data_IF_249877182985
#
_entry.id   IF_249877182985
#
_cell.length_a   1.000
_cell.length_b   1.000
_cell.length_c   1.000
_cell.angle_alpha   90.00
_cell.angle_beta   90.00
_cell.angle_gamma   90.00
#
_symmetry.space_group_name_H-M   'P 1'
#
loop_
_entity.id
_entity.type
_entity.pdbx_description
1 polymer ?
#
# COMPACT_ATOMS: atom_id res chain seq x y z
N UNK A 1 -5.89 17.05 7.78
CA UNK A 1 -5.91 16.27 8.60
C UNK A 1 -7.50 15.26 8.93
N UNK A 2 -8.78 16.43 8.77
CA UNK A 2 -9.79 15.83 8.71
C UNK A 2 -10.26 15.71 7.03
N UNK A 3 -9.42 16.26 6.17
CA UNK A 3 -9.57 15.88 4.40
C UNK A 3 -8.80 14.31 4.51
N UNK A 4 -7.83 14.06 5.13
CA UNK A 4 -7.08 12.78 4.76
C UNK A 4 -7.87 11.72 5.57
N UNK A 5 -8.84 12.21 6.55
CA UNK A 5 -9.59 11.16 7.28
C UNK A 5 -10.42 10.63 6.62
N UNK A 6 -11.52 11.86 5.60
CA UNK A 6 -12.32 11.46 4.91
C UNK A 6 -12.20 10.49 3.56
N UNK A 7 -10.98 11.12 2.57
CA UNK A 7 -10.58 9.63 1.87
C UNK A 7 -10.02 8.59 2.56
N UNK A 8 -9.80 8.44 3.61
CA UNK A 8 -9.28 7.24 4.44
C UNK A 8 -11.03 6.57 4.67
N UNK A 9 -11.70 7.26 5.36
CA UNK A 9 -13.45 6.99 5.27
C UNK A 9 -13.67 6.40 4.06
N UNK A 10 -13.60 7.26 2.83
CA UNK A 10 -14.34 7.33 1.02
C UNK A 10 -13.18 5.60 0.64
N UNK A 11 -12.51 5.28 1.36
CA UNK A 11 -11.47 4.12 0.65
C UNK A 11 -11.52 3.41 1.36
N UNK A 12 -11.88 2.73 2.51
CA UNK A 12 -12.31 1.86 3.56
C UNK A 12 -13.87 1.58 3.43
N UNK A 13 -14.73 2.59 3.23
CA UNK A 13 -16.43 2.53 3.11
C UNK A 13 -17.16 1.58 1.43
N UNK A 14 -16.06 1.69 1.01
CA UNK A 14 -16.14 1.56 -0.64
C UNK A 14 -16.39 -0.27 -0.18
N UNK A 15 -17.36 -1.04 -0.02
CA UNK A 15 -17.95 -2.46 0.05
C UNK A 15 -17.07 -3.27 -1.24
N UNK A 16 -16.29 -4.17 -0.41
CA UNK A 16 -16.03 -5.35 -1.67
C UNK A 16 -16.86 -5.85 -2.49
N UNK A 17 -16.09 -5.63 -3.70
CA UNK A 17 -17.28 -6.47 -5.13
C UNK A 17 -17.58 -7.69 -4.47
N UNK A 18 -18.82 -7.47 -4.55
CA UNK A 18 -20.15 -8.68 -3.61
C UNK A 18 -20.40 -9.41 -4.94
N UNK A 19 -19.47 -10.39 -5.03
CA UNK A 19 -19.21 -11.67 -5.84
C UNK A 19 -20.71 -12.81 -5.29
N UNK A 20 -21.86 -12.18 -5.47
CA UNK A 20 -22.96 -13.36 -5.38
C UNK A 20 -22.59 -14.33 -5.30
N UNK A 21 -22.26 -15.30 -4.40
CA UNK A 21 -22.11 -16.75 -4.26
C UNK A 21 -23.62 -17.48 -4.47
N UNK A 22 -23.88 -17.68 -6.00
CA UNK A 22 -25.32 -18.53 -5.80
C UNK A 22 -25.32 -19.75 -5.13
N UNK A 23 -26.15 -19.41 -3.70
CA UNK A 23 -26.22 -20.53 -3.57
C UNK A 23 -26.60 -22.49 -4.35
N UNK A 24 -26.98 -22.23 -5.56
CA UNK A 24 -26.59 -23.38 -6.50
C UNK A 24 -25.86 -23.84 -6.39
N UNK A 25 -24.42 -23.07 -6.54
CA UNK A 25 -23.02 -23.75 -6.70
C UNK A 25 -22.72 -24.69 -5.45
N UNK A 26 -23.45 -24.86 -4.61
CA UNK A 26 -23.25 -25.93 -3.25
C UNK A 26 -23.64 -27.50 -4.13
N UNK A 27 -25.17 -27.87 -4.56
CA UNK A 27 -25.55 -28.78 -5.21
C UNK A 27 -24.43 -29.39 -6.82
N UNK A 28 -23.54 -27.94 -7.30
CA UNK A 28 -23.25 -28.41 -8.11
C UNK A 28 -21.91 -28.83 -7.77
N UNK A 29 -20.72 -28.43 -6.81
CA UNK A 29 -19.80 -28.73 -6.05
C UNK A 29 -19.93 -30.13 -5.35
N UNK A 30 -21.08 -30.10 -4.63
CA UNK A 30 -21.39 -31.50 -4.32
C UNK A 30 -21.69 -32.60 -5.38
N UNK A 31 -21.84 -32.36 -6.15
CA UNK A 31 -21.86 -33.65 -7.62
C UNK A 31 -20.70 -33.91 -8.75
N UNK A 32 -19.70 -33.02 -8.67
CA UNK A 32 -18.35 -32.85 -8.60
C UNK A 32 -18.12 -33.44 -7.76
N UNK A 33 -17.91 -33.89 -6.48
CA UNK A 33 -17.39 -34.37 -5.73
C UNK A 33 -17.64 -35.68 -5.58
N UNK A 34 -19.48 -36.50 -5.94
CA UNK A 34 -19.65 -37.32 -5.37
C UNK A 34 -20.72 -37.85 -7.42
N UNK A 35 -21.06 -37.31 -7.76
CA UNK A 35 -21.97 -37.94 -8.96
C UNK A 35 -20.70 -38.25 -10.09
N UNK A 36 -19.57 -37.41 -10.10
CA UNK A 36 -18.54 -38.01 -11.54
C UNK A 36 -18.11 -39.03 -11.60
N UNK A 37 -18.03 -40.32 -10.67
CA UNK A 37 -17.99 -41.68 -10.98
C UNK A 37 -19.40 -42.62 -11.07
N UNK A 38 -20.50 -41.76 -10.95
CA UNK A 38 -21.68 -42.13 -10.85
C UNK A 38 -22.29 -43.11 -12.28
N UNK A 39 -22.73 -44.44 -12.47
CA UNK A 39 -23.42 -44.45 -13.96
C UNK A 39 -24.43 -43.15 -14.31
N UNK A 40 -24.99 -43.11 -13.29
CA UNK A 40 -26.61 -42.31 -14.07
C UNK A 40 -25.59 -40.75 -13.58
N UNK A 41 -24.54 -40.24 -13.66
CA UNK A 41 -24.39 -38.95 -13.79
C UNK A 41 -24.82 -38.13 -14.70
N UNK A 42 -24.54 -38.56 -16.10
CA UNK A 42 -25.08 -37.98 -17.25
C UNK A 42 -26.33 -37.45 -17.68
N UNK A 43 -27.41 -38.73 -17.04
CA UNK A 43 -28.80 -38.32 -16.64
C UNK A 43 -29.65 -37.22 -15.67
N UNK A 44 -28.63 -37.72 -14.65
CA UNK A 44 -28.92 -36.72 -13.59
C UNK A 44 -28.73 -35.41 -13.94
N UNK A 45 -27.70 -34.93 -14.54
CA UNK A 45 -26.90 -33.82 -14.23
C UNK A 45 -27.13 -32.94 -15.36
N UNK A 46 -26.76 -33.60 -16.75
CA UNK A 46 -27.35 -33.05 -18.18
C UNK A 46 -28.59 -33.04 -18.97
N UNK A 47 -29.24 -34.78 -18.81
CA UNK A 47 -30.45 -34.92 -19.50
C UNK A 47 -32.23 -34.08 -18.38
N UNK A 48 -31.76 -34.32 -17.02
CA UNK A 48 -32.70 -34.01 -16.39
C UNK A 48 -32.33 -33.42 -15.30
N UNK A 49 -31.90 -32.36 -15.35
CA UNK A 49 -30.67 -31.32 -14.28
C UNK A 49 -31.85 -30.45 -13.43
N UNK A 50 -33.11 -29.78 -14.12
CA UNK A 50 -33.88 -29.45 -13.49
C UNK A 50 -34.82 -30.62 -12.64
N UNK A 51 -35.14 -30.82 -13.02
CA UNK A 51 -35.84 -32.32 -11.87
C UNK A 51 -35.04 -32.98 -11.04
N UNK A 52 -34.01 -33.36 -11.12
CA UNK A 52 -32.32 -33.77 -9.98
C UNK A 52 -32.22 -32.64 -9.23
N UNK A 53 -32.30 -31.23 -9.42
CA UNK A 53 -31.96 -30.34 -9.01
C UNK A 53 -33.14 -30.02 -7.63
N UNK A 54 -34.70 -30.16 -8.00
CA UNK A 54 -35.81 -29.69 -7.81
C UNK A 54 -35.77 -31.14 -6.39
N UNK A 55 -35.69 -32.47 -7.17
CA UNK A 55 -35.71 -33.56 -6.12
C UNK A 55 -34.64 -33.59 -5.15
N UNK A 56 -33.67 -32.99 -5.20
CA UNK A 56 -32.69 -32.98 -4.29
C UNK A 56 -32.29 -31.66 -3.12
N UNK A 57 -33.26 -30.43 -3.70
CA UNK A 57 -33.62 -29.44 -3.09
C UNK A 57 -34.51 -29.73 -1.77
N UNK A 58 -35.93 -30.51 -2.56
CA UNK A 58 -37.15 -30.93 -1.38
C UNK A 58 -36.36 -31.91 -0.69
N UNK A 59 -35.60 -33.25 -1.22
CA UNK A 59 -35.19 -34.01 -0.05
C UNK A 59 -34.35 -33.18 0.81
N UNK A 60 -33.27 -32.21 0.26
CA UNK A 60 -32.47 -31.78 1.55
C UNK A 60 -33.20 -30.84 2.38
N UNK A 61 -34.68 -30.59 2.04
CA UNK A 61 -35.78 -29.48 2.65
C UNK A 61 -36.57 -30.72 3.52
N UNK A 62 -36.89 -31.65 3.08
CA UNK A 62 -38.10 -32.62 3.90
C UNK A 62 -37.03 -33.80 4.58
N UNK A 63 -35.23 -33.85 4.69
CA UNK A 63 -34.78 -34.25 5.63
C UNK A 63 -34.86 -34.02 6.79
N UNK A 64 -34.83 -32.52 6.81
CA UNK A 64 -35.17 -31.85 8.11
C UNK A 64 -36.71 -32.28 8.74
N UNK A 65 -37.57 -33.00 7.61
CA UNK A 65 -38.58 -33.39 8.20
C UNK A 65 -39.21 -34.57 7.81
N UNK A 66 -38.00 -35.89 7.72
CA UNK A 66 -37.85 -36.99 7.60
C UNK A 66 -38.65 -37.34 6.48
N UNK A 67 -37.72 -38.03 5.59
CA UNK A 67 -37.87 -38.77 4.29
C UNK A 67 -36.76 -39.06 3.50
N UNK A 68 -36.54 -40.40 3.14
CA UNK A 68 -35.66 -40.92 2.09
C UNK A 68 -36.03 -40.19 0.92
N UNK A 69 -35.24 -39.95 -0.47
CA UNK A 69 -35.08 -39.54 -1.46
C UNK A 69 -35.00 -40.63 -2.55
N UNK A 70 -36.15 -41.26 -3.06
CA UNK A 70 -36.50 -41.93 -3.95
C UNK A 70 -35.65 -42.09 -5.38
N UNK A 71 -34.51 -42.86 -5.64
CA UNK A 71 -33.40 -42.79 -6.95
C UNK A 71 -32.51 -42.18 -6.98
N UNK A 72 -31.48 -42.15 -6.36
CA UNK A 72 -30.48 -41.47 -6.14
C UNK A 72 -29.71 -42.85 -5.50
N UNK A 73 -28.63 -43.56 -6.13
CA UNK A 73 -28.13 -44.74 -5.85
C UNK A 73 -27.01 -44.16 -4.86
N UNK A 74 -26.48 -42.79 -4.85
CA UNK A 74 -25.19 -42.31 -3.94
C UNK A 74 -26.29 -41.63 -2.66
N UNK A 75 -27.17 -41.52 -2.75
CA UNK A 75 -27.60 -40.24 -1.94
C UNK A 75 -27.63 -39.93 -0.51
N UNK A 76 -26.99 -40.68 0.23
CA UNK A 76 -26.06 -40.67 1.59
C UNK A 76 -24.81 -39.79 1.29
N UNK A 77 -24.21 -40.58 0.66
CA UNK A 77 -22.69 -39.96 -0.43
C UNK A 77 -22.51 -38.10 -0.28
N UNK A 78 -23.90 -37.97 -0.97
CA UNK A 78 -24.44 -36.79 -1.79
C UNK A 78 -24.80 -35.78 -1.13
N UNK A 79 -25.29 -36.56 0.00
CA UNK A 79 -25.87 -35.62 1.41
C UNK A 79 -24.58 -35.04 2.23
N UNK A 80 -24.07 -36.07 2.60
CA UNK A 80 -23.13 -35.69 3.31
C UNK A 80 -21.99 -34.64 2.52
N UNK A 81 -21.51 -34.63 1.45
CA UNK A 81 -20.82 -33.84 0.57
C UNK A 81 -21.92 -32.09 0.24
N UNK A 82 -23.10 -32.52 0.13
CA UNK A 82 -24.44 -31.30 0.56
C UNK A 82 -23.92 -30.30 1.63
N UNK A 83 -24.03 -31.44 3.25
CA UNK A 83 -23.98 -30.72 4.29
C UNK A 83 -22.44 -29.93 4.43
N UNK A 84 -21.41 -30.95 3.88
CA UNK A 84 -20.20 -30.23 3.86
C UNK A 84 -20.04 -28.97 3.40
N UNK A 85 -20.40 -29.29 2.19
CA UNK A 85 -20.48 -27.55 1.14
C UNK A 85 -21.44 -26.78 1.81
N UNK A 86 -22.51 -26.74 1.87
CA UNK A 86 -23.40 -26.01 3.23
C UNK A 86 -22.64 -25.60 4.25
N UNK A 87 -21.68 -26.13 5.31
CA UNK A 87 -21.02 -25.64 5.97
C UNK A 87 -20.23 -24.67 5.92
N UNK A 88 -19.50 -24.94 4.69
CA UNK A 88 -18.52 -23.84 3.82
C UNK A 88 -19.23 -22.93 3.97
N UNK A 89 -20.12 -22.92 3.10
CA UNK A 89 -20.82 -21.63 2.58
C UNK A 89 -21.38 -21.12 3.75
N UNK A 90 -21.77 -21.62 4.73
CA UNK A 90 -22.62 -20.46 5.69
C UNK A 90 -21.20 -19.95 6.83
N UNK A 91 -20.05 -20.56 6.96
CA UNK A 91 -19.20 -20.18 7.34
C UNK A 91 -18.04 -19.30 7.02
N UNK A 92 -18.04 -19.02 5.26
CA UNK A 92 -18.01 -17.85 4.56
C UNK A 92 -18.74 -16.50 4.88
N UNK A 93 -20.47 -16.89 4.50
CA UNK A 93 -21.11 -16.07 5.12
C UNK A 93 -21.07 -15.07 6.13
N UNK A 94 -20.75 -15.95 7.08
CA UNK A 94 -20.87 -15.53 8.97
C UNK A 94 -19.52 -14.46 8.69
N UNK A 95 -18.36 -15.31 8.32
CA UNK A 95 -16.93 -14.61 7.91
C UNK A 95 -17.14 -13.37 7.55
N UNK A 96 -17.12 -13.26 6.25
CA UNK A 96 -17.57 -11.80 5.44
C UNK A 96 -18.73 -10.84 5.96
N UNK A 97 -19.83 -11.34 6.67
CA UNK A 97 -20.59 -10.40 7.54
C UNK A 97 -19.78 -9.45 8.62
N UNK A 98 -18.89 -10.09 9.54
CA UNK A 98 -18.40 -10.25 10.17
C UNK A 98 -16.96 -8.90 9.62
N UNK A 99 -16.59 -8.72 8.62
CA UNK A 99 -15.44 -8.37 8.38
C UNK A 99 -16.43 -6.89 7.63
N UNK A 100 -17.65 -7.14 7.10
CA UNK A 100 -18.21 -5.66 7.04
C UNK A 100 -18.94 -5.45 7.69
N UNK A 101 -19.04 -5.70 9.09
CA UNK A 101 -19.42 -5.25 10.03
C UNK A 101 -17.96 -4.28 10.37
N UNK A 102 -17.28 -4.74 10.69
CA UNK A 102 -15.85 -4.37 10.84
C UNK A 102 -15.32 -3.66 10.48
N UNK A 103 -15.39 -3.32 9.05
CA UNK A 103 -15.24 -2.42 8.28
C UNK A 103 -16.17 -1.37 8.45
N UNK A 104 -17.23 -1.39 8.38
CA UNK A 104 -18.42 -0.27 8.85
C UNK A 104 -18.17 0.36 10.34
N UNK A 105 -17.65 -0.23 11.48
CA UNK A 105 -16.93 0.15 12.45
C UNK A 105 -16.03 0.98 12.23
N UNK A 106 -14.56 0.62 11.86
CA UNK A 106 -13.26 1.44 11.15
C UNK A 106 -14.00 2.73 10.38
N UNK A 107 -14.45 2.49 9.54
CA UNK A 107 -15.24 3.50 8.50
C UNK A 107 -15.80 4.84 9.81
N UNK A 108 -16.70 4.33 10.73
CA UNK A 108 -17.59 5.29 11.39
C UNK A 108 -16.65 5.99 12.35
N UNK A 109 -15.43 5.50 12.63
CA UNK A 109 -14.58 6.15 13.44
C UNK A 109 -13.44 7.02 12.89
N UNK A 110 -13.32 6.21 11.53
CA UNK A 110 -12.77 7.84 11.07
C UNK A 110 -13.05 8.69 10.51
N UNK A 111 -14.87 8.58 10.42
CA UNK A 111 -15.38 9.91 10.00
C UNK A 111 -15.84 10.85 11.74
N UNK A 112 -15.90 9.89 12.64
CA UNK A 112 -16.06 10.38 13.95
C UNK A 112 -14.48 11.60 14.45
N UNK A 113 -13.36 11.06 14.47
CA UNK A 113 -12.55 11.61 13.87
C UNK A 113 -12.23 12.62 13.36
N UNK A 114 -12.83 12.65 11.82
CA UNK A 114 -12.57 13.59 10.90
C UNK A 114 -13.26 14.92 11.77
N UNK A 115 -14.17 14.82 12.24
CA UNK A 115 -14.90 15.59 12.72
C UNK A 115 -15.01 16.06 13.80
N UNK A 116 -13.68 15.72 14.89
CA UNK A 116 -13.84 16.11 15.86
C UNK A 116 -11.94 16.91 15.40
N UNK A 117 -11.08 16.54 14.83
CA UNK A 117 -10.08 17.03 14.03
C UNK A 117 -10.19 18.78 13.09
N UNK A 118 -11.58 18.57 12.82
CA UNK A 118 -12.15 19.48 11.70
C UNK A 118 -12.41 20.34 12.66
N UNK A 119 -12.73 20.61 14.01
CA UNK A 119 -13.52 21.10 14.78
C UNK A 119 -12.22 21.94 15.74
N UNK A 120 -10.75 21.10 16.12
CA UNK A 120 -10.07 21.21 16.54
C UNK A 120 -9.21 21.98 15.16
N UNK A 121 -9.34 22.13 14.25
CA UNK A 121 -8.12 22.65 13.36
C UNK A 121 -9.45 24.57 13.54
N UNK A 122 -10.82 24.21 13.56
CA UNK A 122 -11.47 25.46 13.05
C UNK A 122 -11.31 26.51 14.65
N UNK A 123 -10.83 25.66 15.69
CA UNK A 123 -10.41 26.46 17.01
C UNK A 123 -9.07 27.09 17.37
N UNK A 124 -8.16 26.37 16.54
CA UNK A 124 -6.48 26.83 16.05
C UNK A 124 -6.31 27.79 15.74
N UNK A 125 -6.25 28.99 16.44
CA UNK A 125 -5.95 30.53 15.66
C UNK A 125 -4.47 30.33 15.40
N UNK A 126 -4.17 31.03 14.17
CA UNK A 126 -2.72 31.15 13.75
C UNK A 126 -2.16 31.43 14.75
N UNK A 127 -0.82 30.90 15.37
CA UNK A 127 0.18 31.24 16.08
C UNK A 127 1.20 31.65 15.07
N UNK A 128 1.66 32.94 14.87
CA UNK A 128 2.78 33.63 13.77
C UNK A 128 4.29 33.38 14.27
N UNK A 129 5.16 31.67 13.67
CA UNK A 129 5.90 31.32 13.89
C UNK A 129 7.34 32.91 13.62
N UNK A 130 7.85 33.05 13.98
CA UNK A 130 9.24 33.65 13.99
C UNK A 130 10.06 32.84 12.58
N UNK A 131 10.42 33.84 11.88
CA UNK A 131 10.99 32.97 10.72
C UNK A 131 12.37 32.92 10.97
N UNK A 132 12.95 31.68 11.60
CA UNK A 132 14.47 31.34 11.79
C UNK A 132 15.12 31.13 10.07
N UNK A 133 16.10 31.38 9.85
CA UNK A 133 17.22 31.21 9.22
C UNK A 133 17.01 29.80 8.39
N UNK A 134 16.37 29.44 7.02
CA UNK A 134 15.76 28.09 6.83
C UNK A 134 17.59 28.09 6.01
N UNK A 135 17.80 26.70 5.67
CA UNK A 135 18.51 25.96 4.74
C UNK A 135 18.62 25.86 3.33
N UNK A 136 18.88 26.49 2.28
CA UNK A 136 18.56 25.59 0.98
C UNK A 136 19.02 24.53 0.30
N UNK A 137 17.92 23.95 -0.16
CA UNK A 137 18.11 23.12 -0.84
C UNK A 137 17.86 23.11 -2.53
N UNK A 138 17.82 21.79 -3.10
CA UNK A 138 17.79 21.70 -4.59
C UNK A 138 16.85 20.20 -4.28
N UNK A 139 16.31 19.88 -4.99
CA UNK A 139 15.71 18.58 -5.34
C UNK A 139 15.54 18.30 -6.84
N UNK A 140 16.50 16.54 -7.06
CA UNK A 140 16.03 16.32 -8.53
C UNK A 140 15.05 14.93 -8.16
N UNK A 141 13.76 14.51 -9.11
CA UNK A 141 13.08 13.23 -8.82
C UNK A 141 12.80 13.23 -10.85
N UNK A 142 12.76 11.87 -10.62
CA UNK A 142 11.99 11.18 -12.16
C UNK A 142 11.50 9.60 -11.39
N UNK A 143 10.34 9.76 -12.33
CA UNK A 143 9.86 8.32 -11.92
C UNK A 143 9.62 7.53 -13.59
N UNK A 144 9.99 6.66 -14.09
CA UNK A 144 10.28 5.79 -15.21
C UNK A 144 8.85 4.32 -15.25
N UNK A 145 8.19 4.50 -15.62
CA UNK A 145 7.51 3.43 -16.10
C UNK A 145 7.98 2.16 -16.48
N UNK A 146 7.49 1.15 -16.20
CA UNK A 146 7.94 -0.12 -16.91
C UNK A 146 7.68 -0.28 -18.17
N UNK A 147 8.93 -0.86 -19.14
CA UNK A 147 8.51 -0.89 -20.53
C UNK A 147 7.12 -1.98 -21.23
N UNK A 148 6.12 -0.84 -21.60
CA UNK A 148 5.09 -1.09 -22.25
C UNK A 148 3.74 -0.51 -21.35
N UNK A 149 4.21 0.03 -20.25
CA UNK A 149 2.90 0.64 -19.34
C UNK A 149 2.87 2.07 -19.50
N UNK A 150 1.79 2.80 -19.58
CA UNK A 150 1.55 4.18 -19.46
C UNK A 150 2.08 5.15 -18.47
N UNK A 151 1.79 4.56 -16.97
CA UNK A 151 2.19 5.21 -15.75
C UNK A 151 2.72 4.46 -15.04
N UNK A 152 3.81 5.51 -14.45
CA UNK A 152 4.11 3.91 -13.62
C UNK A 152 3.57 3.43 -12.24
N UNK A 153 4.34 2.47 -11.41
CA UNK A 153 3.42 2.12 -10.48
C UNK A 153 4.14 2.89 -9.05
N UNK A 154 5.28 3.55 -9.32
CA UNK A 154 5.89 4.53 -8.59
C UNK A 154 4.99 5.80 -8.20
N UNK A 155 5.21 6.41 -6.85
CA UNK A 155 4.02 7.66 -6.33
C UNK A 155 5.72 8.37 -5.98
N UNK A 156 5.37 9.57 -5.67
CA UNK A 156 6.78 10.63 -4.90
C UNK A 156 5.95 11.92 -5.20
N UNK A 157 5.94 12.60 -3.44
CA UNK A 157 5.53 13.75 -3.32
C UNK A 157 7.41 14.50 -2.43
N UNK A 158 6.89 15.17 -2.66
CA UNK A 158 8.07 16.74 -1.63
C UNK A 158 7.21 17.81 -1.35
N UNK A 159 7.35 18.38 -0.21
CA UNK A 159 6.93 19.75 0.92
C UNK A 159 7.34 20.11 1.49
N UNK A 160 7.26 21.16 2.32
CA UNK A 160 7.43 21.51 3.43
C UNK A 160 6.32 21.62 4.47
N UNK A 161 6.26 21.73 5.45
CA UNK A 161 5.47 21.90 6.83
C UNK A 161 5.16 23.01 7.08
N UNK A 162 4.35 23.96 7.83
CA UNK A 162 4.37 24.72 8.35
C UNK A 162 5.47 25.47 9.58
N UNK A 163 5.66 23.88 10.19
CA UNK A 163 6.80 24.61 11.12
C UNK A 163 8.52 24.19 10.51
N UNK A 164 8.56 24.25 8.86
CA UNK A 164 9.95 24.35 8.63
C UNK A 164 10.89 22.91 8.18
N UNK A 165 9.25 22.06 8.10
CA UNK A 165 9.99 20.14 7.88
C UNK A 165 9.73 20.34 6.28
N UNK A 166 10.97 19.46 5.62
CA UNK A 166 10.66 19.30 4.72
C UNK A 166 11.02 17.74 4.56
N UNK A 167 9.79 17.32 4.13
CA UNK A 167 9.02 15.96 3.63
C UNK A 167 9.32 15.63 2.27
N UNK A 168 10.11 14.02 2.04
CA UNK A 168 10.12 13.78 0.68
C UNK A 168 9.83 12.46 1.51
N UNK A 169 8.93 11.93 -0.27
CA UNK A 169 8.01 10.75 0.11
C UNK A 169 8.26 9.90 -0.95
N UNK A 170 8.67 8.53 -1.17
CA UNK A 170 8.21 7.55 -2.14
C UNK A 170 7.95 6.78 -2.01
N UNK A 171 6.85 5.83 -2.42
CA UNK A 171 6.03 5.09 -2.29
C UNK A 171 6.26 4.33 -3.89
N UNK A 172 6.16 2.64 -3.61
CA UNK A 172 6.13 1.48 -4.64
C UNK A 172 4.82 0.93 -4.52
N UNK A 173 4.29 1.08 -5.71
CA UNK A 173 3.00 0.19 -5.30
C UNK A 173 2.97 -1.21 -6.18
N UNK A 174 2.39 -2.13 -5.32
CA UNK A 174 2.49 -3.77 -5.54
C UNK A 174 2.23 -3.87 -7.35
N UNK A 175 2.68 -4.53 -7.93
CA UNK A 175 2.55 -4.65 -9.59
C UNK A 175 2.49 -3.60 -10.50
N UNK A 176 2.45 -3.31 -11.37
CA UNK A 176 2.83 -2.28 -12.28
C UNK A 176 1.10 -1.69 -13.01
N UNK A 177 1.29 -0.42 -13.66
CA UNK A 177 0.81 0.34 -14.21
C UNK A 177 -0.33 1.09 -13.30
N UNK A 178 -1.79 1.39 -13.97
CA UNK A 178 -2.37 2.26 -12.89
C UNK A 178 -2.73 1.58 -11.82
N UNK A 179 -2.98 0.19 -11.64
CA UNK A 179 -3.55 -0.26 -10.57
C UNK A 179 -2.26 -0.05 -9.37
N UNK A 180 -1.14 -0.09 -9.30
CA UNK A 180 -0.31 0.19 -8.56
C UNK A 180 0.16 1.40 -8.30
N UNK A 181 0.12 2.58 -9.15
CA UNK A 181 0.20 3.67 -9.09
C UNK A 181 -1.14 4.29 -8.06
N UNK A 182 -2.32 3.85 -7.92
CA UNK A 182 -3.50 4.22 -7.36
C UNK A 182 -3.09 3.94 -6.09
N UNK A 183 -2.61 2.94 -5.76
CA UNK A 183 -2.24 2.23 -4.19
C UNK A 183 -0.99 3.36 -3.67
N UNK A 184 0.31 3.36 -4.11
CA UNK A 184 0.92 4.29 -4.01
C UNK A 184 0.88 5.89 -3.92
N UNK A 185 0.06 6.29 -5.05
CA UNK A 185 -0.70 7.73 -4.99
C UNK A 185 -1.44 8.01 -3.41
N UNK A 186 -2.21 6.62 -3.41
CA UNK A 186 -3.00 6.89 -2.18
C UNK A 186 -2.20 7.22 -1.16
N UNK A 187 -1.19 6.08 -0.58
CA UNK A 187 -0.26 6.12 0.33
C UNK A 187 0.53 7.77 0.37
N UNK A 188 1.21 7.97 -0.65
CA UNK A 188 1.53 9.18 -0.68
C UNK A 188 0.32 10.38 -0.64
N UNK A 189 -0.20 10.32 -0.72
CA UNK A 189 -1.58 11.65 -0.63
C UNK A 189 -2.20 11.65 0.57
N UNK A 190 -2.50 10.53 1.71
CA UNK A 190 -2.95 10.25 2.83
C UNK A 190 -1.45 11.01 3.71
N UNK A 191 -0.21 10.52 3.48
CA UNK A 191 0.96 11.16 4.52
C UNK A 191 0.86 12.23 4.06
N UNK A 192 1.31 12.59 2.93
CA UNK A 192 1.04 14.43 2.80
C UNK A 192 0.42 14.84 3.49
N UNK A 193 -0.78 14.68 3.65
CA UNK A 193 -2.09 15.20 4.27
C UNK A 193 -1.40 15.37 5.73
N UNK A 194 -1.59 14.39 6.22
CA UNK A 194 -1.40 14.43 7.74
C UNK A 194 -0.48 14.61 8.25
N UNK A 195 0.66 14.69 7.49
CA UNK A 195 1.93 15.67 8.36
C UNK A 195 1.79 17.24 7.62
N UNK A 196 1.44 17.94 6.46
CA UNK A 196 0.60 18.55 6.36
C UNK A 196 0.02 19.58 7.36
N UNK A 197 -0.98 18.78 8.19
CA UNK A 197 -2.07 19.12 9.33
C UNK A 197 -1.04 18.93 10.65
N UNK A 198 0.06 18.32 10.52
CA UNK A 198 0.69 18.80 11.92
C UNK A 198 0.98 17.39 12.70
N UNK A 199 0.46 16.49 11.92
CA UNK A 199 0.90 15.26 12.59
C UNK A 199 1.78 14.09 12.31
N UNK A 200 2.66 13.97 13.58
CA UNK A 200 4.01 13.38 13.36
C UNK A 200 3.82 12.03 12.74
N UNK A 201 5.03 12.37 12.14
CA UNK A 201 5.35 11.05 11.58
C UNK A 201 4.84 9.16 11.70
N UNK A 202 5.45 8.72 13.12
CA UNK A 202 4.99 7.48 13.61
C UNK A 202 3.19 7.30 13.53
N UNK A 203 2.58 8.27 13.99
CA UNK A 203 0.73 7.97 14.15
C UNK A 203 0.37 8.19 12.84
N UNK A 204 0.83 8.85 11.68
CA UNK A 204 0.18 8.99 10.35
C UNK A 204 0.83 7.50 9.45
N UNK A 205 2.05 7.26 9.46
CA UNK A 205 2.31 5.64 9.10
C UNK A 205 1.61 4.59 9.66
N UNK A 206 1.50 4.68 11.17
CA UNK A 206 0.18 3.67 11.85
C UNK A 206 -0.82 3.50 11.17
N UNK A 207 -1.41 4.74 11.02
CA UNK A 207 -2.96 4.91 10.50
C UNK A 207 -2.67 4.58 8.95
N UNK A 208 -2.22 4.66 8.51
CA UNK A 208 -1.92 3.97 6.89
C UNK A 208 -2.03 2.62 6.75
N UNK A 209 -0.70 2.06 7.66
CA UNK A 209 -0.62 0.75 7.33
C UNK A 209 -2.14 0.13 8.16
N UNK A 210 -2.45 0.72 8.82
CA UNK A 210 -4.03 0.04 9.35
C UNK A 210 -4.85 0.07 8.31
N UNK A 211 -4.93 1.21 7.66
CA UNK A 211 -5.98 1.46 6.45
C UNK A 211 -5.66 0.68 5.42
N UNK A 212 -4.63 0.39 4.92
CA UNK A 212 -4.17 -0.25 4.39
C UNK A 212 -3.93 -2.00 4.14
N UNK A 213 -4.07 -2.29 5.73
CA UNK A 213 -4.26 -3.81 5.72
C UNK A 213 -5.89 -3.96 6.02
N UNK A 214 -6.87 -2.98 6.20
CA UNK A 214 -7.98 -3.38 5.93
C UNK A 214 -8.29 -3.24 4.86
N UNK A 215 -8.32 -3.21 3.59
CA UNK A 215 -8.08 -2.94 1.82
C UNK A 215 -7.61 -4.20 2.14
N UNK A 216 -5.95 -4.74 2.11
CA UNK A 216 -5.87 -5.78 1.93
C UNK A 216 -6.50 -7.43 1.70
N UNK A 217 -7.37 -7.21 2.53
CA UNK A 217 -8.33 -8.51 2.73
C UNK A 217 -9.03 -8.58 1.65
N UNK A 218 -9.54 -7.33 0.86
CA UNK A 218 -10.32 -7.72 -0.35
C UNK A 218 -9.38 -7.45 -2.00
N UNK A 219 -8.00 -7.04 -1.96
CA UNK A 219 -7.15 -6.15 -3.44
C UNK A 219 -5.90 -6.90 -2.87
N UNK A 220 -5.24 -7.62 -2.34
CA UNK A 220 -3.58 -7.84 -1.83
C UNK A 220 -3.04 -6.46 -2.08
N UNK A 221 -3.68 -5.15 -1.91
CA UNK A 221 -3.21 -4.05 -1.76
C UNK A 221 -1.84 -4.15 -0.43
N UNK A 222 -1.05 -3.84 -1.22
CA UNK A 222 0.08 -2.80 -0.10
C UNK A 222 1.42 -2.31 -0.90
N UNK A 223 1.77 -1.94 -0.24
CA UNK A 223 2.96 -0.42 -0.99
C UNK A 223 3.82 -0.36 -0.21
N UNK A 224 5.30 0.10 -0.59
CA UNK A 224 6.43 0.87 0.07
C UNK A 224 6.35 1.80 0.28
N UNK A 225 7.16 2.48 1.60
CA UNK A 225 6.51 3.73 1.59
C UNK A 225 8.38 3.99 2.36
N UNK A 226 8.85 5.28 1.97
CA UNK A 226 10.34 5.90 1.78
C UNK A 226 9.97 7.43 2.66
N UNK A 227 10.13 7.63 3.56
CA UNK A 227 9.43 9.00 4.18
C UNK A 227 10.62 9.71 5.25
N UNK A 228 11.44 10.35 4.32
CA UNK A 228 12.24 11.58 5.00
C UNK A 228 11.59 13.03 5.70
N UNK A 229 11.71 13.45 7.03
CA UNK A 229 11.39 14.12 7.50
C UNK A 229 12.51 14.93 7.92
N UNK A 230 12.64 16.26 7.50
CA UNK A 230 14.06 17.10 7.66
C UNK A 230 13.85 18.11 8.33
N UNK A 231 14.23 18.73 9.07
CA UNK A 231 14.75 19.86 9.65
C UNK A 231 15.17 20.79 8.86
N UNK A 232 14.52 21.76 8.20
CA UNK A 232 15.62 22.54 7.34
C UNK A 232 16.78 23.67 7.82
N UNK A 233 15.89 23.79 9.42
CA UNK A 233 16.76 25.05 10.39
C UNK A 233 17.94 24.39 11.20
N UNK A 234 18.23 22.75 10.96
CA UNK A 234 19.20 22.24 11.70
C UNK A 234 20.06 20.97 10.79
N UNK A 235 19.08 20.94 9.52
CA UNK A 235 19.86 19.40 8.95
C UNK A 235 19.32 18.17 9.31
N UNK A 236 18.78 18.44 10.51
CA UNK A 236 18.30 16.75 11.63
C UNK A 236 16.90 16.22 10.96
N UNK A 237 17.07 15.45 10.65
CA UNK A 237 16.18 14.53 10.05
C UNK A 237 15.94 13.14 10.63
N UNK A 238 14.79 12.35 10.12
CA UNK A 238 14.73 11.18 10.63
C UNK A 238 13.60 10.37 9.45
N UNK A 239 14.20 9.39 9.11
CA UNK A 239 14.07 8.51 8.08
C UNK A 239 13.07 7.58 8.22
N UNK A 240 11.96 7.16 7.68
CA UNK A 240 11.47 5.74 7.55
C UNK A 240 10.59 5.30 6.93
N UNK A 241 11.04 3.75 6.70
CA UNK A 241 10.62 2.82 5.70
C UNK A 241 9.51 1.62 5.72
N UNK A 242 9.12 1.29 4.80
CA UNK A 242 7.92 0.30 5.22
C UNK A 242 8.29 -0.39 4.00
N UNK A 243 9.31 -1.73 3.92
CA UNK A 243 9.56 -2.75 2.91
C UNK A 243 10.53 -2.00 1.03
N UNK A 244 11.02 -0.33 2.02
CA UNK A 244 11.57 -0.01 0.94
C UNK A 244 12.86 -0.09 0.41
N UNK A 245 12.96 0.26 -0.90
CA UNK A 245 14.66 0.40 -1.32
C UNK A 245 15.55 0.76 -0.36
N UNK A 246 16.75 0.56 -0.24
CA UNK A 246 17.92 1.35 0.15
C UNK A 246 18.00 2.63 -0.23
N UNK A 247 18.10 3.35 0.59
CA UNK A 247 18.11 4.76 0.41
C UNK A 247 19.86 4.96 1.11
N UNK A 248 20.41 6.67 0.54
CA UNK A 248 21.67 6.91 0.59
C UNK A 248 21.91 8.15 0.75
N UNK A 249 22.73 8.24 1.88
CA UNK A 249 23.60 9.56 2.18
C UNK A 249 25.15 9.60 1.70
N UNK A 250 25.17 10.46 0.58
CA UNK A 250 26.71 10.81 0.00
C UNK A 250 27.23 12.32 0.94
N UNK A 251 28.25 11.93 1.20
CA UNK A 251 28.77 13.10 1.55
C UNK A 251 30.45 13.06 1.24
N UNK A 252 31.13 13.92 -0.01
CA UNK A 252 32.06 14.01 -0.70
C UNK A 252 32.11 12.82 -1.12
N UNK A 253 33.31 11.71 -1.16
CA UNK A 253 33.32 10.74 -1.54
C UNK A 253 33.02 9.57 -1.00
N UNK A 254 32.30 9.39 0.17
CA UNK A 254 31.24 8.84 1.24
C UNK A 254 30.28 8.75 0.92
N UNK A 255 29.54 7.04 1.24
CA UNK A 255 27.92 6.77 0.84
C UNK A 255 27.74 6.12 2.10
N UNK A 256 26.95 6.41 2.77
CA UNK A 256 26.13 5.49 3.48
C UNK A 256 24.73 5.08 3.41
N UNK A 257 25.05 3.60 3.51
CA UNK A 257 23.58 2.81 2.90
C UNK A 257 22.41 2.86 4.00
N UNK A 258 21.18 3.42 3.74
CA UNK A 258 20.34 2.89 4.95
C UNK A 258 19.55 2.11 4.26
N UNK A 259 19.11 1.28 5.20
CA UNK A 259 18.35 0.15 4.99
C UNK A 259 17.22 -0.41 5.97
N UNK A 260 16.10 -0.89 5.63
CA UNK A 260 14.93 -1.12 6.83
C UNK A 260 14.98 -2.96 6.69
N UNK A 261 13.89 -3.41 8.07
CA UNK A 261 13.79 -5.01 7.93
C UNK A 261 12.84 -4.91 8.02
N UNK A 262 11.42 -3.89 7.72
CA UNK A 262 10.10 -3.59 7.81
C UNK A 262 9.57 -4.44 6.51
N UNK A 263 8.32 -5.16 6.64
CA UNK A 263 7.61 -5.40 5.59
C UNK A 263 6.67 -3.87 4.91
N UNK A 264 6.25 -4.24 3.82
CA UNK A 264 5.80 -3.43 3.03
C UNK A 264 4.16 -2.98 3.53
N UNK A 265 3.74 -1.59 3.72
CA UNK A 265 2.62 -0.89 4.93
C UNK A 265 1.38 -1.70 4.04
N UNK A 266 0.54 -1.87 4.72
CA UNK A 266 -0.55 -3.19 4.36
C UNK A 266 -0.48 -4.28 4.44
N UNK A 267 0.64 -4.99 4.28
CA UNK A 267 1.06 -6.37 4.42
C UNK A 267 0.80 -6.89 5.88
N UNK A 268 0.72 -6.30 7.02
CA UNK A 268 0.16 -6.77 8.35
C UNK A 268 0.25 -6.04 9.22
N UNK A 269 -1.27 -6.81 9.53
CA UNK A 269 -2.03 -5.48 10.31
C UNK A 269 -1.59 -5.62 12.21
N UNK A 270 -1.89 -3.95 12.46
CA UNK A 270 -1.14 -4.25 14.03
C UNK A 270 -0.23 -3.97 14.10
N UNK A 271 0.97 -3.88 13.20
CA UNK A 271 2.40 -3.84 12.93
C UNK A 271 2.53 -2.31 13.37
N UNK A 272 3.64 -2.22 14.37
CA UNK A 272 4.11 -1.47 14.83
C UNK A 272 4.76 -0.17 13.78
N UNK A 273 4.61 1.32 13.67
CA UNK A 273 5.38 1.96 12.91
C UNK A 273 6.66 1.70 12.60
N UNK A 274 7.63 1.84 11.36
CA UNK A 274 9.30 1.54 11.52
C UNK A 274 9.58 2.26 12.21
N UNK A 275 10.84 1.67 13.19
CA UNK A 275 11.47 2.91 13.89
C UNK A 275 12.60 3.52 12.76
N UNK A 276 12.84 4.65 13.46
CA UNK A 276 13.06 6.38 13.02
C UNK A 276 14.95 5.85 12.48
N UNK A 277 15.06 6.19 11.40
CA UNK A 277 16.79 6.31 11.16
C UNK A 277 17.21 7.97 11.25
N UNK A 278 17.92 8.11 12.40
CA UNK A 278 18.27 9.44 12.39
C UNK A 278 19.14 9.67 11.66
N UNK A 279 19.19 10.91 11.09
CA UNK A 279 20.34 11.27 9.78
C UNK A 279 20.68 12.67 10.28
N UNK A 280 21.43 13.08 9.59
CA UNK A 280 21.84 14.96 9.91
C UNK A 280 22.66 14.48 8.34
N UNK A 281 22.23 15.70 7.55
CA UNK A 281 22.67 16.34 6.54
C UNK A 281 23.65 17.61 6.62
N UNK A 282 24.63 17.90 5.65
CA UNK A 282 25.39 18.44 5.85
C UNK A 282 26.07 19.73 4.35
N UNK A 283 25.78 20.79 4.73
CA UNK A 283 26.09 21.30 3.31
C UNK A 283 26.83 20.72 2.31
N UNK A 284 26.61 20.61 0.80
CA UNK A 284 27.31 20.01 0.42
C UNK A 284 27.21 18.22 0.31
N UNK A 285 26.32 17.84 1.14
CA UNK A 285 25.50 16.30 0.71
C UNK A 285 24.60 16.36 0.38
N UNK A 286 24.42 15.29 -0.17
CA UNK A 286 22.96 14.21 -1.25
C UNK A 286 22.45 13.29 -0.35
N UNK A 287 21.43 13.65 -0.43
CA UNK A 287 20.04 11.96 0.38
C UNK A 287 19.28 11.59 -1.00
N UNK A 288 19.60 10.61 -1.05
CA UNK A 288 19.27 10.03 -2.60
C UNK A 288 18.09 8.69 -2.09
N UNK A 289 16.76 8.64 -2.47
CA UNK A 289 15.65 7.78 -2.37
C UNK A 289 15.43 7.14 -3.78
N UNK A 290 15.21 5.73 -3.49
CA UNK A 290 15.10 5.07 -5.46
C UNK A 290 13.79 3.81 -4.88
N UNK A 291 13.24 3.45 -5.92
CA UNK A 291 12.62 2.18 -5.88
C UNK A 291 13.17 1.19 -6.28
N UNK A 292 13.05 -0.32 -6.26
CA UNK A 292 13.50 -1.57 -6.17
C UNK A 292 13.90 -1.77 -7.64
N UNK A 293 12.93 -1.24 -8.58
CA UNK A 293 13.18 -0.73 -10.23
C UNK A 293 14.44 -0.44 -10.64
N UNK A 294 15.27 0.52 -9.84
CA UNK A 294 16.03 0.86 -9.67
C UNK A 294 17.60 0.12 -9.16
N UNK A 295 17.47 0.13 -7.87
CA UNK A 295 18.23 -0.88 -7.19
C UNK A 295 17.78 -1.16 -5.61
N UNK A 296 18.05 -2.75 -5.88
CA UNK A 296 17.82 -3.48 -4.59
C UNK A 296 18.51 -4.15 -3.45
N UNK A 297 18.71 -4.27 -2.42
CA UNK A 297 19.29 -4.75 -1.43
C UNK A 297 20.44 -5.36 -1.54
N UNK A 298 20.21 -6.02 -2.65
CA UNK A 298 21.58 -7.24 -2.97
C UNK A 298 22.46 -7.01 -3.98
N UNK A 299 21.60 -6.19 -4.86
CA UNK A 299 22.95 -5.25 -6.02
C UNK A 299 22.69 -4.06 -6.38
N UNK A 300 23.16 -3.23 -5.26
CA UNK A 300 23.22 -1.55 -5.45
C UNK A 300 24.32 -1.13 -5.26
N UNK A 301 25.76 -1.87 -5.49
CA UNK A 301 27.42 -1.48 -5.37
C UNK A 301 27.51 -0.31 -6.43
N UNK A 302 27.05 -1.14 -7.67
CA UNK A 302 27.32 0.05 -8.95
C UNK A 302 26.77 1.66 -8.65
N UNK A 303 25.26 1.64 -7.65
CA UNK A 303 25.07 2.95 -7.67
C UNK A 303 25.75 3.40 -5.98
N UNK A 304 26.08 3.13 -5.30
CA UNK A 304 26.96 3.38 -3.92
C UNK A 304 28.17 3.76 -5.04
N UNK A 305 28.78 3.19 -5.88
CA UNK A 305 29.69 3.73 -6.33
C UNK A 305 29.84 4.79 -7.44
N UNK A 306 29.18 4.97 -8.07
CA UNK A 306 28.13 5.93 -9.08
C UNK A 306 28.08 7.14 -7.90
N UNK A 307 27.57 7.27 -6.79
CA UNK A 307 27.51 8.20 -5.70
C UNK A 307 28.70 8.48 -5.10
N UNK A 308 29.60 7.78 -4.85
CA UNK A 308 30.80 7.86 -4.57
C UNK A 308 31.33 8.78 -5.49
N UNK A 309 31.51 8.50 -6.52
CA UNK A 309 32.16 9.37 -7.78
C UNK A 309 31.35 10.41 -8.15
N UNK A 310 30.59 10.88 -8.02
CA UNK A 310 29.83 11.54 -8.16
C UNK A 310 30.56 13.59 -7.86
N UNK A 311 30.62 13.76 -8.77
CA UNK A 311 30.99 15.59 -8.45
C UNK A 311 30.37 16.66 -8.34
N UNK A 312 29.22 16.55 -9.42
CA UNK A 312 28.24 17.47 -9.72
C UNK A 312 27.19 18.13 -8.45
N UNK A 313 26.96 18.90 -8.14
CA UNK A 313 26.10 19.52 -7.23
C UNK A 313 24.47 19.50 -7.65
N UNK A 314 24.37 19.36 -9.00
CA UNK A 314 22.58 19.67 -9.33
C UNK A 314 22.45 17.92 -9.11
N UNK A 315 21.33 18.09 -8.42
CA UNK A 315 20.76 16.59 -8.50
C UNK A 315 19.49 16.08 -9.44
N UNK A 316 19.10 16.86 -10.04
CA UNK A 316 18.33 16.34 -11.56
C UNK A 316 19.69 15.84 -12.11
N UNK A 317 20.69 15.98 -12.68
CA UNK A 317 21.51 15.64 -13.64
C UNK A 317 22.03 14.07 -12.88
N UNK A 318 22.37 13.64 -11.60
CA UNK A 318 22.51 12.99 -10.79
C UNK A 318 20.87 11.67 -10.98
N UNK A 319 19.91 12.73 -10.56
CA UNK A 319 18.96 11.86 -10.94
C UNK A 319 18.82 11.10 -12.36
N UNK A 320 18.93 11.84 -12.95
CA UNK A 320 19.12 11.55 -14.52
C UNK A 320 20.32 10.28 -15.12
N UNK A 321 21.38 10.51 -14.19
CA UNK A 321 22.52 9.28 -14.54
C UNK A 321 22.30 8.08 -13.67
N UNK A 322 21.19 8.05 -12.60
CA UNK A 322 21.17 6.99 -11.88
C UNK A 322 20.42 5.76 -12.85
N UNK A 323 19.31 6.58 -13.53
CA UNK A 323 17.75 6.15 -14.13
C UNK A 323 18.57 5.68 -15.40
N UNK A 324 20.01 6.03 -15.99
CA UNK A 324 20.25 5.69 -17.67
C UNK A 324 21.11 4.32 -17.37
N UNK A 325 22.19 4.49 -15.90
CA UNK A 325 23.12 3.70 -15.28
C UNK A 325 21.90 2.15 -15.22
N UNK A 326 21.15 2.56 -14.35
CA UNK A 326 20.30 1.37 -13.90
C UNK A 326 19.23 0.52 -14.94
N UNK A 327 19.00 1.14 -16.33
CA UNK A 327 18.90 1.21 -17.52
C UNK A 327 19.45 -0.08 -18.42
N UNK A 328 20.92 0.59 -18.35
CA UNK A 328 21.44 0.30 -18.99
C UNK A 328 22.09 -1.31 -18.16
N UNK A 329 22.02 -1.40 -17.59
CA UNK A 329 21.95 -2.76 -16.49
C UNK A 329 20.85 -3.53 -16.22
N UNK A 330 19.66 -3.21 -16.19
CA UNK A 330 18.40 -3.69 -15.84
C UNK A 330 17.45 -4.05 -16.75
N UNK A 331 17.77 -3.00 -18.18
CA UNK A 331 16.73 -2.73 -18.62
C UNK A 331 15.77 -1.89 -18.09
N UNK A 332 14.13 -1.43 -19.09
CA UNK A 332 12.70 -1.16 -18.19
C UNK A 332 11.91 -2.46 -17.98
N UNK A 333 12.54 -3.01 -16.96
CA UNK A 333 12.22 -4.31 -16.66
C UNK A 333 11.09 -3.96 -15.40
N UNK A 334 11.03 -2.98 -14.75
CA UNK A 334 10.42 -2.85 -13.55
C UNK A 334 9.77 -0.91 -13.80
N UNK A 335 8.97 -0.56 -12.89
CA UNK A 335 8.80 0.78 -12.54
C UNK A 335 10.12 1.04 -11.78
N UNK A 336 10.60 2.74 -12.26
CA UNK A 336 11.99 3.07 -11.68
C UNK A 336 11.93 4.51 -10.94
N UNK A 337 12.07 4.69 -9.75
CA UNK A 337 11.45 5.76 -8.96
C UNK A 337 12.94 6.74 -8.25
N UNK A 338 13.48 7.53 -8.77
CA UNK A 338 14.58 8.24 -7.97
C UNK A 338 14.26 9.64 -7.65
N UNK A 339 14.29 9.70 -6.24
CA UNK A 339 14.54 11.08 -5.49
C UNK A 339 15.84 11.70 -4.88
N UNK A 340 16.69 12.53 -5.22
CA UNK A 340 17.59 13.50 -4.47
C UNK A 340 17.72 14.74 -4.21
N UNK A 341 17.60 14.41 -2.85
CA UNK A 341 18.21 15.91 -2.60
C UNK A 341 19.46 16.34 -2.29
N UNK A 342 19.42 17.38 -2.45
CA UNK A 342 21.31 18.87 -2.10
C UNK A 342 21.15 19.71 -1.34
N UNK A 343 21.71 19.60 -0.10
CA UNK A 343 22.09 20.91 0.53
C UNK A 343 22.98 21.67 -0.01
N UNK A 344 23.54 22.67 -0.41
CA UNK A 344 24.19 23.76 -1.32
C UNK A 344 25.07 23.77 -0.25
N UNK A 345 26.38 24.14 -0.92
CA UNK A 345 27.65 24.27 0.37
C UNK A 345 27.36 25.76 0.44
N UNK A 346 26.94 27.13 0.16
CA UNK A 346 27.15 27.95 0.62
C UNK A 346 25.56 28.01 1.25
N UNK A 347 25.28 28.38 2.29
CA UNK A 347 24.50 29.14 2.88
C UNK A 347 24.10 30.64 2.39
N UNK A 348 22.92 30.99 1.62
CA UNK A 348 22.72 32.39 1.08
C UNK A 348 23.50 33.24 2.11
N UNK A 349 24.85 34.27 1.74
CA UNK A 349 25.05 35.03 2.16
C UNK A 349 24.21 35.83 2.77
N UNK A 350 24.31 36.22 4.03
CA UNK A 350 23.37 37.67 4.58
C UNK A 350 23.93 38.57 3.74
N UNK A 351 23.13 39.45 2.78
CA UNK A 351 22.96 40.33 1.97
C UNK A 351 23.50 41.49 3.11
N UNK A 352 24.35 42.11 2.87
CA UNK A 352 25.16 43.04 3.48
C UNK A 352 24.24 44.54 3.42
N UNK A 353 23.34 44.80 4.44
CA UNK A 353 22.66 46.31 4.08
C UNK A 353 23.79 47.14 4.23
#
# INVERSE_FOLDING_TARGET
SAAALRELYDSVARPPKRTEENPAAIFDRASEKVCRGCALCDFCWEKEYQRTYTALNDATAALLRRGHGKGCIRFPSFLSAVNEELHTYLLRRQYRRRIAEDHAKAASQYAQLSELLQSAADGAGAQTASALPVHPYQLGLSLRPKRGERVSGDSASQFETESGTLCLLLSDGMGCGEAAQRESAMAVRLLERFLRAGIDAPPALKTLNSALSLRAESTDSFTTVDLLTLSLQTLEGELYKYGAAPSYLKRGGSVRRVTCSCLPAGLQEGSPPPEATHLRLSPGSFFVMVSDGVADSSDDEWLQNLLAGWEGENPQLLVSAILAESISRRGETDDAGVMALYIPKEAIGAQEV
#
